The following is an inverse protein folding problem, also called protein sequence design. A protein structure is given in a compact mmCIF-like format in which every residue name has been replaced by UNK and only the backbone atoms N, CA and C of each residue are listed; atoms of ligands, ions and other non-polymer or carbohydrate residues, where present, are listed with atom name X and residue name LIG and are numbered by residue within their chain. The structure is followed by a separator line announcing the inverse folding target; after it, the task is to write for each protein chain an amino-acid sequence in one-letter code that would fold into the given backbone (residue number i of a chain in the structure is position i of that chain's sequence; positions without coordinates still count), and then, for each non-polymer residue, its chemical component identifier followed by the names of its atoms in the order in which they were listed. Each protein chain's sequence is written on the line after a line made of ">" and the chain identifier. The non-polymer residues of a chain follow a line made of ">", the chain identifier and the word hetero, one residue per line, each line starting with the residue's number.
data_IF_248790795604
#
_entry.id   IF_248790795604
#
_cell.length_a   1.000
_cell.length_b   1.000
_cell.length_c   1.000
_cell.angle_alpha   90.00
_cell.angle_beta   90.00
_cell.angle_gamma   90.00
#
_symmetry.space_group_name_H-M   'P 1'
#
loop_
_entity.id
_entity.type
_entity.pdbx_description
1 polymer ?
#
# COMPACT_ATOMS: atom_id res chain seq x y z
N UNK A 1 41.25 7.35 -0.76
CA UNK A 1 39.86 7.93 -1.43
C UNK A 1 38.41 8.00 -0.42
N UNK A 2 38.51 9.23 -0.09
CA UNK A 2 37.48 8.83 1.19
C UNK A 2 36.33 8.86 0.10
N UNK A 3 35.44 8.08 0.77
CA UNK A 3 33.96 6.91 0.08
C UNK A 3 33.13 7.67 0.44
N UNK A 4 33.06 8.02 1.55
CA UNK A 4 31.75 8.51 2.80
C UNK A 4 31.19 10.08 2.10
N UNK A 5 32.01 10.54 1.07
CA UNK A 5 31.47 11.66 0.53
C UNK A 5 30.73 11.22 -0.82
N UNK A 6 31.28 10.46 -1.42
CA UNK A 6 30.30 10.23 -2.71
C UNK A 6 29.15 9.06 -2.29
N UNK A 7 29.17 8.62 -1.45
CA UNK A 7 28.06 7.50 -0.97
C UNK A 7 27.04 8.34 -0.18
N UNK A 8 27.36 9.61 0.35
CA UNK A 8 26.36 10.20 0.73
C UNK A 8 25.54 11.82 -0.27
N UNK A 9 26.22 11.54 -1.40
CA UNK A 9 25.26 12.41 -2.26
C UNK A 9 25.04 11.53 -2.91
N UNK A 10 25.35 10.29 -3.64
CA UNK A 10 24.30 9.30 -4.12
C UNK A 10 23.19 9.30 -3.18
N UNK A 11 23.37 8.89 -2.39
CA UNK A 11 22.38 8.90 -1.28
C UNK A 11 21.26 10.00 -1.24
N UNK A 12 21.43 11.22 -0.87
CA UNK A 12 20.87 12.65 -1.08
C UNK A 12 20.29 12.49 -2.68
N UNK A 13 20.91 12.51 -3.54
CA UNK A 13 20.04 12.31 -4.95
C UNK A 13 19.11 11.06 -5.27
N UNK A 14 19.17 9.84 -3.98
CA UNK A 14 18.16 9.35 -4.40
C UNK A 14 16.73 9.27 -3.65
N UNK A 15 17.54 9.54 -2.43
CA UNK A 15 16.35 10.00 -1.42
C UNK A 15 14.72 10.46 -2.00
N UNK A 16 14.63 11.33 -2.53
CA UNK A 16 13.44 12.22 -2.94
C UNK A 16 12.91 11.26 -4.08
N UNK A 17 13.36 10.63 -4.36
CA UNK A 17 12.43 9.50 -5.13
C UNK A 17 12.17 8.16 -4.34
N UNK A 18 12.81 7.72 -3.67
CA UNK A 18 12.58 7.00 -2.26
C UNK A 18 11.29 7.42 -1.80
N UNK A 19 11.02 8.54 -1.12
CA UNK A 19 10.39 9.04 -0.25
C UNK A 19 9.04 9.50 -1.11
N UNK A 20 9.01 9.60 -2.51
CA UNK A 20 7.81 9.96 -3.84
C UNK A 20 7.37 8.45 -3.83
N UNK A 21 8.39 7.80 -3.79
CA UNK A 21 7.50 5.81 -4.07
C UNK A 21 7.38 5.60 -2.55
N UNK A 22 7.56 5.87 -1.36
CA UNK A 22 7.63 5.51 -0.57
C UNK A 22 5.49 6.04 -0.24
N UNK A 23 5.63 7.27 0.15
CA UNK A 23 4.56 8.40 0.55
C UNK A 23 2.91 7.65 -0.56
N UNK A 24 3.79 7.26 -1.91
CA UNK A 24 2.78 6.99 -2.96
C UNK A 24 1.85 5.43 -2.80
N UNK A 25 2.93 4.91 -2.07
CA UNK A 25 2.06 3.39 -1.76
C UNK A 25 2.04 3.28 -0.30
N UNK A 26 2.68 4.31 0.54
CA UNK A 26 1.53 4.35 2.12
C UNK A 26 0.52 4.65 2.21
N UNK A 27 0.54 5.60 0.77
CA UNK A 27 -0.75 7.08 1.64
C UNK A 27 -1.01 6.98 3.04
N UNK A 28 -2.34 7.71 2.95
CA UNK A 28 -2.73 7.98 4.75
C UNK A 28 -3.02 7.44 5.54
N UNK A 29 -2.89 5.87 5.07
CA UNK A 29 -3.06 4.75 5.88
C UNK A 29 -2.22 4.54 6.84
N UNK A 30 -2.26 4.85 8.01
CA UNK A 30 -1.37 4.00 9.46
C UNK A 30 -1.16 2.39 9.07
N UNK A 31 -2.21 1.78 8.39
CA UNK A 31 -2.31 0.03 8.39
C UNK A 31 -1.63 -0.27 7.39
N UNK A 32 -1.29 0.40 6.65
CA UNK A 32 -0.48 -0.35 4.92
C UNK A 32 1.29 0.11 5.65
N UNK A 33 1.68 -1.11 6.09
CA UNK A 33 3.15 -1.39 6.05
C UNK A 33 3.50 -1.47 4.92
N UNK A 34 4.48 -0.64 4.46
CA UNK A 34 5.20 -0.39 2.76
C UNK A 34 5.81 -2.06 2.89
N UNK A 35 5.27 -3.01 1.73
CA UNK A 35 5.59 -4.52 1.63
C UNK A 35 6.97 -3.96 0.56
N UNK A 36 7.69 -4.14 0.84
CA UNK A 36 9.14 -4.28 0.24
C UNK A 36 9.06 -5.49 -0.53
N UNK A 37 8.58 -5.12 -1.15
CA UNK A 37 8.46 -6.80 -1.84
C UNK A 37 9.92 -7.20 -2.69
N UNK A 38 10.71 -6.42 -3.24
CA UNK A 38 12.25 -6.60 -3.63
C UNK A 38 13.18 -5.63 -3.24
N UNK A 39 14.22 -5.09 -2.34
CA UNK A 39 15.24 -4.09 -2.25
C UNK A 39 15.60 -3.96 -3.78
N UNK A 40 16.25 -4.27 -4.41
CA UNK A 40 16.60 -3.64 -5.39
C UNK A 40 15.43 -3.05 -6.65
N UNK A 41 14.08 -3.59 -6.58
CA UNK A 41 13.35 -3.49 -7.29
C UNK A 41 12.63 -1.86 -6.70
N UNK A 42 12.89 -1.52 -5.40
CA UNK A 42 12.53 -0.33 -4.89
C UNK A 42 13.45 0.77 -4.99
N UNK A 43 14.78 0.26 -5.06
CA UNK A 43 16.14 1.34 -5.34
C UNK A 43 16.21 1.64 -6.89
N UNK A 44 15.64 0.87 -7.69
CA UNK A 44 15.57 0.79 -9.33
C UNK A 44 14.41 1.57 -9.47
N UNK A 45 13.05 2.11 -8.89
CA UNK A 45 11.90 2.57 -8.85
C UNK A 45 12.60 4.07 -7.98
N UNK A 46 13.07 3.95 -7.21
CA UNK A 46 13.35 5.35 -6.34
C UNK A 46 14.31 5.85 -7.10
N UNK A 47 15.34 5.27 -8.14
CA UNK A 47 16.06 5.99 -8.80
C UNK A 47 15.53 6.80 -10.24
N UNK A 48 14.80 5.77 -10.43
CA UNK A 48 13.96 6.28 -11.67
C UNK A 48 13.22 7.64 -11.22
N UNK A 49 12.16 7.58 -10.40
CA UNK A 49 11.90 9.20 -9.77
C UNK A 49 12.49 9.56 -9.22
N UNK A 50 13.77 9.54 -8.64
CA UNK A 50 14.06 10.79 -8.41
C UNK A 50 15.14 11.23 -9.50
N UNK A 51 15.52 10.53 -10.73
CA UNK A 51 15.89 11.31 -11.85
C UNK A 51 14.87 12.16 -12.10
N UNK A 52 13.60 11.89 -12.21
CA UNK A 52 12.38 12.72 -12.99
C UNK A 52 12.44 13.91 -12.24
N UNK A 53 11.86 13.75 -10.60
CA UNK A 53 12.30 14.90 -9.77
C UNK A 53 13.25 15.72 -9.97
N UNK A 54 14.26 15.42 -9.89
CA UNK A 54 16.03 16.37 -10.44
C UNK A 54 15.71 17.12 -11.43
N UNK A 55 15.05 16.34 -12.31
CA UNK A 55 15.11 17.16 -14.02
C UNK A 55 13.88 18.51 -13.72
N UNK A 56 12.91 17.89 -13.02
CA UNK A 56 12.10 18.71 -13.01
C UNK A 56 12.10 20.10 -11.91
N UNK A 57 12.84 19.65 -11.14
CA UNK A 57 13.57 20.65 -9.88
C UNK A 57 14.49 21.63 -10.64
N UNK A 58 15.65 21.11 -11.06
CA UNK A 58 16.52 21.61 -11.82
C UNK A 58 16.06 23.05 -12.74
N UNK A 59 14.43 22.19 -13.84
CA UNK A 59 13.87 23.16 -14.65
C UNK A 59 13.27 24.50 -13.81
N UNK A 60 12.88 24.29 -12.49
CA UNK A 60 12.40 25.12 -11.79
C UNK A 60 13.38 26.03 -10.95
N UNK A 61 14.48 26.00 -10.57
CA UNK A 61 15.65 26.51 -9.97
C UNK A 61 16.18 27.33 -11.37
N UNK A 62 16.18 27.02 -12.59
CA UNK A 62 17.21 27.73 -13.54
C UNK A 62 16.00 28.72 -14.19
N UNK A 63 14.44 28.28 -13.99
CA UNK A 63 13.85 29.14 -15.18
C UNK A 63 13.21 30.19 -13.74
N UNK A 64 12.87 29.83 -12.83
CA UNK A 64 12.13 30.44 -11.39
C UNK A 64 13.22 31.35 -10.79
N UNK A 65 14.21 30.93 -10.44
CA UNK A 65 14.98 31.66 -9.57
C UNK A 65 16.42 31.83 -10.94
N UNK A 66 16.99 32.08 -12.09
CA UNK A 66 17.86 32.37 -12.87
C UNK A 66 19.56 31.56 -12.54
N UNK A 67 19.29 30.49 -11.50
CA UNK A 67 20.23 30.01 -11.02
C UNK A 67 20.87 28.87 -11.91
N UNK A 68 22.39 28.54 -12.29
CA UNK A 68 23.02 28.07 -13.32
C UNK A 68 23.41 26.66 -12.35
N UNK A 69 23.47 25.47 -12.63
CA UNK A 69 23.89 24.48 -12.28
C UNK A 69 25.63 23.86 -12.83
N UNK A 70 26.07 23.83 -11.75
CA UNK A 70 27.65 23.54 -12.14
C UNK A 70 27.83 21.99 -12.00
N UNK A 71 27.85 21.25 -13.60
CA UNK A 71 27.94 20.00 -13.50
C UNK A 71 28.84 19.76 -13.39
N UNK A 72 30.17 20.61 -13.80
CA UNK A 72 31.61 20.02 -13.85
C UNK A 72 31.77 19.89 -11.90
N UNK A 73 31.71 20.59 -11.16
CA UNK A 73 31.73 20.52 -9.56
C UNK A 73 30.78 18.95 -9.36
N UNK A 74 29.77 18.92 -9.84
CA UNK A 74 28.67 17.61 -9.72
C UNK A 74 29.73 16.42 -9.89
N UNK A 75 30.13 16.31 -11.14
CA UNK A 75 31.47 15.16 -11.54
C UNK A 75 32.16 14.95 -10.68
N UNK A 76 32.94 16.29 -10.67
CA UNK A 76 34.01 15.92 -9.61
C UNK A 76 33.99 15.88 -7.90
N UNK A 77 32.61 15.86 -7.55
CA UNK A 77 32.70 15.33 -5.85
C UNK A 77 31.48 13.70 -6.07
N UNK A 78 31.07 13.58 -7.67
CA UNK A 78 30.52 12.34 -7.99
C UNK A 78 31.66 11.13 -7.63
N UNK A 79 32.79 11.23 -8.58
CA UNK A 79 33.42 10.51 -8.63
C UNK A 79 34.91 10.58 -7.23
N UNK A 80 34.74 11.19 -6.26
CA UNK A 80 35.35 11.27 -4.82
C UNK A 80 36.29 12.23 -5.37
N UNK A 81 36.60 12.73 -6.49
CA UNK A 81 37.82 13.56 -6.46
C UNK A 81 38.57 15.04 -6.09
N UNK A 82 37.33 15.03 -4.98
CA UNK A 82 37.29 16.45 -4.45
C UNK A 82 38.54 16.60 -3.34
N UNK A 83 40.01 16.71 -3.85
CA UNK A 83 41.01 17.29 -3.44
C UNK A 83 41.27 18.75 -3.30
N UNK A 84 41.42 19.20 -2.18
CA UNK A 84 42.08 20.36 -2.02
C UNK A 84 43.09 21.11 -2.82
N UNK A 85 44.13 20.20 -3.20
CA UNK A 85 45.41 20.33 -3.59
C UNK A 85 45.35 20.27 -4.77
N UNK A 86 44.15 19.90 -5.70
CA UNK A 86 43.60 19.94 -7.30
C UNK A 86 43.16 21.42 -7.59
N UNK A 87 43.22 22.06 -8.83
CA UNK A 87 42.14 22.86 -8.74
C UNK A 87 40.69 22.67 -9.26
N UNK A 88 40.38 21.62 -9.75
CA UNK A 88 39.14 21.23 -9.83
C UNK A 88 38.34 20.82 -8.80
N UNK A 89 38.92 20.11 -7.81
CA UNK A 89 38.08 19.53 -6.90
C UNK A 89 38.60 20.74 -5.50
N UNK A 90 39.31 21.80 -5.58
CA UNK A 90 39.12 22.97 -4.93
C UNK A 90 38.16 24.38 -5.31
N UNK A 91 37.70 23.71 -6.82
CA UNK A 91 36.60 24.70 -7.00
C UNK A 91 35.44 24.24 -6.75
N UNK A 92 35.10 22.57 -6.86
CA UNK A 92 33.97 21.78 -6.60
C UNK A 92 33.75 22.22 -5.15
N UNK A 93 34.65 21.88 -4.02
CA UNK A 93 34.72 22.50 -2.81
C UNK A 93 33.91 23.51 -2.21
N UNK A 94 35.11 24.75 -2.65
CA UNK A 94 34.65 26.28 -3.21
C UNK A 94 32.83 26.70 -3.68
N UNK A 95 32.94 25.94 -4.24
CA UNK A 95 31.02 26.02 -4.93
C UNK A 95 30.04 25.57 -4.25
N UNK A 96 30.38 24.45 -3.56
CA UNK A 96 29.52 23.52 -1.81
C UNK A 96 29.47 24.63 -1.20
N UNK A 97 30.82 25.07 -0.83
CA UNK A 97 30.77 25.94 0.56
C UNK A 97 29.89 27.58 0.45
N UNK A 98 30.13 27.96 -0.80
CA UNK A 98 29.55 28.75 -0.98
C UNK A 98 27.95 28.87 -1.31
N UNK A 99 27.69 28.09 -1.57
CA UNK A 99 26.02 27.82 -1.82
C UNK A 99 25.29 26.54 -0.88
N UNK A 100 26.02 26.28 0.15
CA UNK A 100 25.91 25.24 0.93
C UNK A 100 24.61 25.22 1.46
N UNK A 101 23.72 26.46 1.60
CA UNK A 101 22.55 26.71 2.09
C UNK A 101 21.52 26.83 0.72
N UNK A 102 21.83 26.88 -0.18
CA UNK A 102 21.10 26.75 -1.24
C UNK A 102 20.89 25.32 -1.76
N UNK A 103 21.87 24.45 -1.61
CA UNK A 103 22.06 22.99 -1.77
C UNK A 103 20.91 22.44 -0.56
N UNK A 104 21.18 22.70 0.42
CA UNK A 104 20.44 22.20 1.69
C UNK A 104 18.91 22.43 1.16
N UNK A 105 18.69 23.60 0.84
CA UNK A 105 17.31 24.11 0.78
C UNK A 105 16.63 23.24 -0.86
N UNK A 106 17.56 22.79 -1.29
CA UNK A 106 17.24 22.40 -2.79
C UNK A 106 16.42 21.14 -2.63
N UNK A 107 17.76 20.15 -1.79
CA UNK A 107 16.84 18.70 -1.23
C UNK A 107 16.38 18.93 -0.61
N UNK A 108 16.36 19.41 0.56
CA UNK A 108 15.40 19.73 1.57
C UNK A 108 14.15 19.95 1.29
N UNK A 109 13.65 20.61 0.30
CA UNK A 109 12.21 21.10 -0.67
C UNK A 109 11.77 20.33 -1.69
N UNK A 110 12.88 19.31 -2.55
CA UNK A 110 12.82 18.36 -3.42
C UNK A 110 12.30 17.17 -2.63
N UNK A 111 12.84 16.73 -1.04
CA UNK A 111 12.32 15.43 -0.69
C UNK A 111 11.20 15.73 0.48
N UNK A 112 10.83 16.91 0.75
CA UNK A 112 9.88 17.20 1.98
C UNK A 112 8.61 17.59 0.58
N UNK A 113 8.46 18.36 -0.28
CA UNK A 113 7.05 18.51 -1.65
C UNK A 113 7.39 17.65 -2.32
N UNK A 114 8.56 17.83 -3.33
CA UNK A 114 8.47 16.67 -4.13
C UNK A 114 8.62 14.92 -4.27
N UNK A 115 9.07 14.29 -2.55
CA UNK A 115 9.06 13.19 -2.49
C UNK A 115 7.64 13.22 -1.73
N UNK A 116 7.26 13.82 -0.24
CA UNK A 116 6.15 13.13 0.82
C UNK A 116 5.23 14.11 -0.04
N UNK A 117 4.99 15.22 -0.29
CA UNK A 117 3.95 16.31 -0.82
C UNK A 117 3.42 15.64 -2.14
N UNK A 118 3.92 15.27 -3.09
CA UNK A 118 3.56 14.71 -4.41
C UNK A 118 2.97 13.64 -3.97
N UNK A 119 4.18 12.47 -3.53
CA UNK A 119 3.62 11.20 -3.18
C UNK A 119 1.88 10.62 -2.80
N UNK A 120 2.20 11.65 -1.60
CA UNK A 120 0.28 11.61 -0.80
C UNK A 120 -0.16 12.32 -1.77
N UNK A 121 -0.11 13.15 -2.59
CA UNK A 121 -0.91 13.94 -3.23
C UNK A 121 -1.59 13.46 -4.50
N UNK A 122 -0.38 12.58 -5.42
CA UNK A 122 -0.66 11.35 -6.15
C UNK A 122 -1.64 10.35 -5.59
N UNK A 123 -0.91 10.08 -4.80
CA UNK A 123 -1.78 8.78 -3.83
C UNK A 123 -3.49 9.46 -3.53
N UNK A 124 -3.42 10.46 -2.96
CA UNK A 124 -5.24 10.92 -3.08
C UNK A 124 -5.85 11.05 -3.76
N UNK A 125 -5.11 11.51 -5.31
CA UNK A 125 -5.86 12.03 -6.31
C UNK A 125 -6.39 10.14 -7.22
N UNK A 126 -5.09 9.35 -7.46
CA UNK A 126 -5.69 8.30 -7.95
C UNK A 126 -6.63 7.69 -6.67
N UNK A 127 -6.68 7.75 -5.56
CA UNK A 127 -7.67 6.84 -4.74
C UNK A 127 -9.29 8.05 -5.17
N UNK A 128 -9.21 9.18 -5.03
CA UNK A 128 -9.92 9.93 -5.60
C UNK A 128 -10.81 9.65 -7.05
N UNK A 129 -10.11 9.63 -7.73
CA UNK A 129 -10.26 9.34 -8.98
C UNK A 129 -11.06 8.14 -9.25
N UNK A 130 -10.47 6.97 -8.84
CA UNK A 130 -10.57 5.73 -8.58
C UNK A 130 -9.50 5.16 -9.62
N UNK A 131 -8.28 5.44 -10.53
CA UNK A 131 -7.57 5.53 -11.48
C UNK A 131 -6.87 4.20 -11.18
N UNK A 132 -6.65 3.69 -9.71
CA UNK A 132 -6.45 2.22 -9.15
C UNK A 132 -7.20 1.03 -9.88
N UNK A 133 -8.62 1.38 -9.92
CA UNK A 133 -9.50 0.44 -10.66
C UNK A 133 -9.40 0.04 -11.86
N UNK A 134 -9.25 1.74 -12.62
CA UNK A 134 -8.96 1.22 -14.13
C UNK A 134 -7.90 1.32 -14.90
N UNK A 135 -6.48 0.96 -13.94
CA UNK A 135 -5.26 1.55 -14.85
C UNK A 135 -4.24 0.50 -13.77
N UNK A 136 -3.72 -0.91 -14.43
CA UNK A 136 -3.16 -1.89 -13.48
C UNK A 136 -1.79 -1.33 -13.18
N UNK A 137 -1.33 -0.06 -13.57
CA UNK A 137 0.13 0.54 -13.45
C UNK A 137 -0.11 1.66 -12.11
N UNK A 138 -1.54 2.35 -11.86
CA UNK A 138 -1.40 2.66 -10.69
C UNK A 138 -2.22 2.07 -9.55
N UNK A 139 -2.08 0.63 -9.64
CA UNK A 139 -2.95 -0.24 -8.73
C UNK A 139 -1.60 -0.42 -7.34
N UNK A 140 -2.28 0.02 -6.14
CA UNK A 140 -1.30 -0.33 -4.91
C UNK A 140 -1.19 -1.89 -4.66
N UNK A 141 0.47 -2.17 -4.53
CA UNK A 141 0.94 -3.77 -4.64
C UNK A 141 0.36 -4.34 -3.46
N UNK A 142 -0.54 -4.07 -3.08
CA UNK A 142 -1.66 -4.39 -1.83
C UNK A 142 -2.84 -5.54 -2.21
N UNK A 143 -2.77 -6.93 -2.75
CA UNK A 143 -3.71 -7.41 -3.17
C UNK A 143 -5.20 -7.79 -2.10
N UNK A 144 -4.34 -8.08 -1.05
CA UNK A 144 -5.10 -8.28 0.54
C UNK A 144 -6.35 -6.86 0.54
N UNK A 145 -5.48 -5.78 0.16
CA UNK A 145 -6.69 -4.24 0.37
C UNK A 145 -7.36 -4.59 -0.10
N UNK A 146 -7.64 -4.71 -1.48
CA UNK A 146 -8.68 -4.93 -2.57
C UNK A 146 -9.97 -5.89 -2.38
N UNK A 147 -9.28 -7.28 -1.66
CA UNK A 147 -9.84 -8.27 -1.26
C UNK A 147 -10.47 -8.23 -0.19
N UNK A 148 -10.20 -7.34 0.85
CA UNK A 148 -11.09 -7.06 1.97
C UNK A 148 -11.63 -6.22 2.19
N UNK A 149 -11.96 -5.28 0.71
CA UNK A 149 -12.50 -4.05 0.87
C UNK A 149 -13.77 -4.26 -0.36
N UNK A 150 -13.39 -5.70 -0.94
CA UNK A 150 -14.38 -5.85 -1.73
C UNK A 150 -14.27 -5.10 -3.15
N UNK A 151 -13.41 -4.50 -3.38
CA UNK A 151 -12.83 -3.42 -4.44
C UNK A 151 -12.23 -4.59 -6.08
N UNK A 152 -11.78 -5.40 -5.35
CA UNK A 152 -11.79 -6.79 -6.15
C UNK A 152 -12.78 -7.53 -7.12
N UNK A 153 -14.13 -7.35 -6.67
CA UNK A 153 -15.30 -7.42 -7.78
C UNK A 153 -15.50 -6.59 -8.96
N UNK A 154 -14.69 -5.41 -8.62
CA UNK A 154 -14.99 -4.22 -9.56
C UNK A 154 -14.32 -4.06 -10.44
N UNK A 155 -13.17 -4.80 -10.36
CA UNK A 155 -12.07 -5.14 -11.91
C UNK A 155 -12.37 -5.60 -12.78
N UNK A 156 -13.14 -7.03 -12.76
CA UNK A 156 -13.59 -7.45 -13.91
C UNK A 156 -14.62 -7.01 -14.38
N UNK A 157 -15.43 -6.17 -13.83
CA UNK A 157 -16.36 -5.36 -14.62
C UNK A 157 -16.20 -4.10 -15.08
N UNK A 158 -14.82 -3.74 -14.86
CA UNK A 158 -14.53 -2.35 -14.94
C UNK A 158 -13.41 -2.97 -16.43
N UNK A 159 -13.13 -3.83 -16.64
CA UNK A 159 -12.09 -4.24 -18.00
C UNK A 159 -12.89 -4.38 -18.73
N UNK A 160 -14.85 -4.88 -18.93
CA UNK A 160 -15.22 -4.68 -19.96
C UNK A 160 -15.74 -3.41 -20.05
N UNK A 161 -15.91 -2.40 -19.64
CA UNK A 161 -16.16 -0.90 -20.04
C UNK A 161 -15.42 0.19 -18.73
N UNK A 162 -14.55 0.89 -19.27
CA UNK A 162 -13.75 1.86 -18.53
C UNK A 162 -14.06 3.25 -18.18
N UNK A 163 -15.31 3.52 -19.02
CA UNK A 163 -16.20 4.52 -18.43
C UNK A 163 -16.21 5.10 -17.14
N UNK A 164 -16.02 6.81 -16.72
CA UNK A 164 -16.30 7.20 -15.43
C UNK A 164 -17.17 7.34 -15.00
N UNK A 165 -18.27 7.08 -16.04
CA UNK A 165 -19.75 7.00 -15.24
C UNK A 165 -20.59 5.80 -14.52
N UNK A 166 -19.67 4.77 -15.59
CA UNK A 166 -20.46 3.59 -15.36
C UNK A 166 -19.42 2.95 -13.86
N UNK A 167 -18.02 3.57 -14.14
CA UNK A 167 -17.18 2.68 -13.03
C UNK A 167 -17.89 3.42 -11.86
N UNK A 168 -18.79 4.77 -11.47
CA UNK A 168 -19.21 4.72 -10.69
C UNK A 168 -21.07 4.80 -10.25
N UNK A 169 -21.57 3.82 -11.36
CA UNK A 169 -22.95 3.82 -11.05
C UNK A 169 -22.72 1.96 -10.32
N UNK A 170 -21.19 1.36 -10.78
CA UNK A 170 -20.99 0.19 -10.55
C UNK A 170 -20.67 -0.08 -8.95
N UNK A 171 -19.73 1.32 -8.60
CA UNK A 171 -19.36 1.10 -6.99
C UNK A 171 -20.56 1.20 -5.89
N UNK A 172 -21.50 2.21 -6.34
CA UNK A 172 -22.51 2.37 -5.79
C UNK A 172 -23.64 1.19 -5.58
N UNK A 173 -24.05 0.70 -7.01
CA UNK A 173 -24.69 -0.33 -7.09
C UNK A 173 -23.71 -1.76 -6.12
N UNK A 174 -22.42 -1.87 -5.96
CA UNK A 174 -21.72 -3.03 -5.76
C UNK A 174 -21.25 -2.59 -4.42
N UNK A 175 -21.82 -1.33 -3.85
CA UNK A 175 -21.12 -1.20 -2.34
C UNK A 175 -21.36 -2.51 -1.44
N UNK A 176 -19.86 -2.53 -1.00
CA UNK A 176 -19.82 -3.76 0.11
C UNK A 176 -20.17 -2.73 1.43
N UNK A 177 -21.10 -3.62 2.54
CA UNK A 177 -21.79 -2.85 3.45
C UNK A 177 -20.68 -3.78 4.60
N UNK A 178 -20.50 -5.32 4.51
CA UNK A 178 -19.51 -5.94 5.28
C UNK A 178 -18.55 -6.85 4.50
N UNK A 179 -17.46 -7.40 5.03
CA UNK A 179 -17.20 -8.60 4.65
C UNK A 179 -17.25 -9.96 5.75
N UNK A 180 -17.57 -11.15 4.91
CA UNK A 180 -17.39 -12.00 6.30
C UNK A 180 -16.08 -13.01 5.55
N UNK A 181 -15.64 -13.64 7.05
CA UNK A 181 -14.95 -14.36 6.22
C UNK A 181 -14.67 -15.83 6.93
N UNK A 182 -14.36 -16.82 6.38
CA UNK A 182 -14.25 -18.43 6.63
C UNK A 182 -13.54 -19.31 6.93
N UNK A 183 -12.70 -18.70 7.64
CA UNK A 183 -11.25 -19.34 7.84
C UNK A 183 -11.07 -21.05 8.38
N UNK A 184 -10.32 -22.10 7.75
CA UNK A 184 -10.24 -23.49 8.42
C UNK A 184 -8.75 -22.94 9.00
N UNK A 185 -9.28 -23.47 10.26
CA UNK A 185 -7.56 -23.49 11.33
C UNK A 185 -7.22 -25.04 11.92
N UNK A 186 -6.50 -25.70 11.71
CA UNK A 186 -5.36 -26.56 12.43
C UNK A 186 -5.84 -26.48 13.92
N UNK A 187 -5.82 -27.10 14.93
CA UNK A 187 -5.18 -26.99 15.99
C UNK A 187 -5.59 -28.08 16.74
N UNK A 188 -4.24 -28.88 17.20
CA UNK A 188 -4.73 -30.11 18.07
C UNK A 188 -4.67 -31.10 17.16
N UNK A 189 -4.36 -31.54 15.97
CA UNK A 189 -5.10 -32.09 15.12
C UNK A 189 -6.43 -31.98 14.53
N UNK A 190 -7.16 -31.44 14.77
CA UNK A 190 -8.59 -31.32 14.28
C UNK A 190 -8.72 -29.75 13.83
N UNK A 191 -9.58 -29.82 12.49
CA UNK A 191 -9.94 -28.83 12.22
C UNK A 191 -11.04 -28.22 12.25
N UNK A 192 -10.91 -26.88 12.36
CA UNK A 192 -12.02 -26.12 12.78
C UNK A 192 -12.11 -25.01 12.04
N UNK A 193 -13.39 -24.34 11.36
CA UNK A 193 -13.67 -23.44 10.46
C UNK A 193 -14.59 -22.20 11.87
N UNK A 194 -13.61 -21.33 11.60
CA UNK A 194 -14.12 -20.23 11.95
C UNK A 194 -14.56 -19.01 10.63
N UNK A 195 -15.38 -18.62 11.68
CA UNK A 195 -16.55 -17.35 10.55
C UNK A 195 -16.91 -16.17 11.72
N UNK A 196 -16.58 -14.80 10.98
CA UNK A 196 -17.37 -14.04 11.23
C UNK A 196 -17.28 -12.89 10.24
N UNK A 197 -17.76 -11.28 11.03
CA UNK A 197 -17.29 -10.27 10.08
C UNK A 197 -16.00 -9.45 9.97
N UNK A 198 -15.67 -9.60 9.27
CA UNK A 198 -13.75 -8.46 9.50
C UNK A 198 -14.00 -7.56 9.66
N UNK A 199 -13.44 -7.14 10.65
CA UNK A 199 -13.32 -5.98 11.39
C UNK A 199 -12.25 -5.27 10.81
N UNK A 200 -10.93 -5.80 11.04
CA UNK A 200 -9.65 -5.60 10.78
C UNK A 200 -8.28 -6.38 10.00
N UNK A 201 -7.17 -5.80 9.25
CA UNK A 201 -6.38 -6.98 9.26
C UNK A 201 -5.06 -5.92 8.92
N UNK A 202 -4.21 -6.97 9.64
CA UNK A 202 -2.28 -6.14 9.70
C UNK A 202 -1.77 -6.95 8.65
N UNK A 203 -0.77 -6.05 8.36
CA UNK A 203 0.94 -6.64 7.28
C UNK A 203 1.71 -6.93 8.64
N UNK A 204 2.65 -7.39 8.51
CA UNK A 204 4.01 -7.79 8.83
C UNK A 204 4.92 -7.09 7.93
N UNK A 205 6.05 -6.32 8.89
CA UNK A 205 6.96 -5.19 8.74
C UNK A 205 7.79 -5.73 6.62
N UNK A 206 7.25 -7.22 5.97
CA UNK A 206 7.59 -7.45 4.71
C UNK A 206 6.24 -7.02 3.80
N UNK A 207 5.07 -7.00 4.57
CA UNK A 207 4.07 -6.91 3.55
C UNK A 207 2.78 -7.74 3.42
N UNK A 208 3.35 -8.89 4.11
CA UNK A 208 2.33 -10.19 4.07
C UNK A 208 1.55 -10.15 5.09
N UNK A 209 0.00 -10.24 4.65
CA UNK A 209 -0.67 -10.72 6.09
C UNK A 209 -0.26 -11.52 7.20
N UNK A 210 -0.29 -11.01 8.33
CA UNK A 210 -0.08 -11.05 9.82
C UNK A 210 -1.23 -11.65 10.09
N UNK A 211 -2.27 -10.64 11.10
CA UNK A 211 -3.54 -11.54 11.28
C UNK A 211 -5.06 -10.70 10.18
N UNK A 212 -6.08 -11.61 11.03
CA UNK A 212 -7.32 -10.58 10.63
C UNK A 212 -8.08 -10.75 11.97
N UNK A 213 -8.74 -9.61 11.93
CA UNK A 213 -9.56 -9.21 13.34
C UNK A 213 -11.19 -9.65 12.86
N UNK A 214 -11.67 -10.08 13.46
CA UNK A 214 -13.39 -11.01 13.38
C UNK A 214 -14.23 -10.25 14.69
N UNK A 215 -14.86 -9.52 14.20
CA UNK A 215 -16.43 -9.21 14.82
C UNK A 215 -17.36 -10.52 14.71
N UNK A 216 -18.54 -10.86 15.70
CA UNK A 216 -19.43 -11.59 15.85
C UNK A 216 -18.60 -13.00 15.41
N UNK A 217 -17.68 -13.47 16.13
CA UNK A 217 -16.79 -14.72 15.51
C UNK A 217 -17.55 -16.00 16.02
N UNK A 218 -17.77 -16.86 15.14
CA UNK A 218 -18.09 -17.74 15.57
C UNK A 218 -17.09 -19.35 15.28
N UNK A 219 -17.23 -20.39 15.70
CA UNK A 219 -16.43 -22.19 15.78
C UNK A 219 -17.52 -23.00 15.11
N UNK A 220 -17.13 -23.78 14.40
CA UNK A 220 -17.91 -25.39 14.18
C UNK A 220 -16.55 -26.21 14.45
N UNK A 221 -16.51 -27.07 14.59
CA UNK A 221 -15.57 -28.58 14.39
C UNK A 221 -15.90 -29.13 12.80
N UNK A 222 -14.65 -29.33 11.91
CA UNK A 222 -15.39 -29.99 10.67
C UNK A 222 -14.89 -31.65 10.43
N UNK A 223 -14.56 -31.77 11.94
CA UNK A 223 -14.70 -33.43 12.02
C UNK A 223 -16.39 -34.00 11.90
N UNK A 224 -17.06 -33.20 12.77
CA UNK A 224 -18.66 -33.15 12.45
C UNK A 224 -19.33 -33.61 11.16
N UNK A 225 -18.80 -32.73 10.04
CA UNK A 225 -19.02 -32.89 8.43
C UNK A 225 -18.76 -34.15 8.32
N UNK A 226 -17.95 -35.22 8.55
CA UNK A 226 -17.65 -36.47 8.03
C UNK A 226 -18.77 -37.51 8.64
N UNK A 227 -19.39 -36.95 9.79
CA UNK A 227 -20.30 -37.88 10.56
C UNK A 227 -21.94 -38.00 10.37
N UNK A 228 -21.74 -39.10 8.95
CA UNK A 228 -22.94 -39.35 8.42
C UNK A 228 -24.10 -38.27 7.76
N UNK A 229 -24.28 -37.86 6.96
CA UNK A 229 -25.13 -37.35 6.26
C UNK A 229 -26.91 -36.92 6.96
N UNK A 230 -27.13 -38.47 7.56
CA UNK A 230 -28.56 -38.53 8.53
C UNK A 230 -28.81 -37.76 9.57
N UNK A 231 -27.69 -37.21 10.36
CA UNK A 231 -28.10 -36.90 11.45
C UNK A 231 -27.22 -35.32 11.83
N UNK A 232 -27.32 -34.11 10.35
CA UNK A 232 -27.15 -32.86 10.51
C UNK A 232 -27.54 -32.14 11.12
N UNK A 233 -27.02 -31.57 12.52
CA UNK A 233 -27.82 -30.45 13.55
C UNK A 233 -28.35 -29.17 12.55
N UNK A 234 -29.09 -28.55 12.90
CA UNK A 234 -29.82 -27.58 12.28
C UNK A 234 -28.58 -26.78 12.32
N UNK A 235 -28.20 -25.54 10.71
CA UNK A 235 -27.32 -24.38 10.63
C UNK A 235 -26.96 -24.01 12.22
N UNK A 236 -28.05 -23.75 12.55
CA UNK A 236 -27.32 -22.58 14.25
C UNK A 236 -27.37 -23.15 15.24
N UNK A 237 -26.60 -25.06 15.18
CA UNK A 237 -26.65 -25.32 16.19
C UNK A 237 -25.37 -25.85 16.19
N UNK A 238 -24.82 -25.90 14.77
CA UNK A 238 -23.60 -26.37 14.74
C UNK A 238 -22.29 -25.22 15.05
N UNK A 239 -22.71 -24.40 15.24
CA UNK A 239 -21.91 -22.86 15.61
C UNK A 239 -22.27 -22.43 16.52
N UNK A 240 -20.33 -22.05 17.35
CA UNK A 240 -20.20 -21.51 18.37
C UNK A 240 -19.91 -20.89 18.71
N UNK A 241 -20.61 -19.83 19.35
CA UNK A 241 -19.90 -18.01 19.41
C UNK A 241 -18.81 -18.24 20.29
N UNK A 242 -18.22 -17.01 19.76
CA UNK A 242 -16.51 -17.27 20.62
C UNK A 242 -17.21 -15.50 21.18
N UNK A 243 -17.01 -15.85 22.69
CA UNK A 243 -17.14 -14.30 23.42
C UNK A 243 -16.21 -13.47 23.72
N UNK A 244 -16.75 -12.08 23.32
CA UNK A 244 -15.48 -11.33 23.55
C UNK A 244 -15.85 -10.35 22.05
N UNK A 245 -15.51 -8.77 21.81
CA UNK A 245 -15.86 -8.10 20.88
C UNK A 245 -15.03 -8.21 19.46
N UNK A 246 -13.40 -8.99 19.93
CA UNK A 246 -12.81 -8.82 18.75
C UNK A 246 -12.10 -10.45 19.00
N UNK A 247 -12.01 -10.57 17.70
CA UNK A 247 -11.57 -12.22 17.49
C UNK A 247 -9.86 -12.28 16.88
N UNK A 248 -8.86 -12.30 17.41
CA UNK A 248 -7.77 -12.04 16.47
C UNK A 248 -7.27 -13.40 16.23
N UNK A 249 -7.12 -13.70 14.47
CA UNK A 249 -6.64 -14.54 14.25
C UNK A 249 -5.40 -14.74 12.90
N UNK A 250 -4.45 -15.49 13.85
CA UNK A 250 -2.85 -14.94 13.17
C UNK A 250 -3.04 -15.45 11.50
N UNK A 251 -2.50 -15.13 10.62
CA UNK A 251 -2.30 -15.72 9.36
C UNK A 251 -2.07 -16.87 9.01
N UNK A 252 -0.76 -17.33 9.98
CA UNK A 252 -0.13 -18.66 9.73
C UNK A 252 -1.00 -19.98 10.42
N UNK A 253 -1.87 -19.51 11.00
CA UNK A 253 -2.75 -20.41 11.48
C UNK A 253 -4.01 -20.80 10.54
N UNK A 254 -4.25 -20.21 9.66
CA UNK A 254 -5.03 -20.14 8.80
C UNK A 254 -4.48 -21.08 8.04
N UNK A 255 -5.23 -22.46 7.45
CA UNK A 255 -5.19 -23.43 5.99
C UNK A 255 -5.63 -22.59 4.53
N UNK A 256 -7.11 -22.05 5.21
CA UNK A 256 -7.95 -22.11 3.93
C UNK A 256 -8.85 -20.44 4.55
N UNK A 257 -8.90 -19.59 3.79
CA UNK A 257 -9.54 -18.30 3.58
C UNK A 257 -10.66 -17.93 2.68
N UNK A 258 -11.98 -18.28 2.98
CA UNK A 258 -13.17 -17.49 2.35
C UNK A 258 -13.56 -16.48 2.54
N UNK A 259 -13.64 -15.57 1.55
CA UNK A 259 -14.12 -14.26 1.56
C UNK A 259 -15.30 -14.23 0.86
N UNK A 260 -16.67 -13.34 1.62
CA UNK A 260 -17.76 -13.31 0.92
C UNK A 260 -18.15 -11.99 1.24
N UNK A 261 -19.22 -11.33 0.45
CA UNK A 261 -19.33 -10.00 0.47
C UNK A 261 -20.81 -9.62 0.61
N UNK A 262 -21.13 -8.97 1.31
CA UNK A 262 -22.36 -7.91 1.57
C UNK A 262 -22.99 -7.16 1.20
N UNK A 263 -23.50 -6.99 -0.11
CA UNK A 263 -23.86 -5.61 -0.50
C UNK A 263 -25.02 -5.35 -0.55
N UNK A 264 -25.02 -3.74 -0.31
CA UNK A 264 -26.46 -3.04 -0.14
C UNK A 264 -26.93 -2.91 -1.74
N UNK A 265 -27.95 -4.09 -1.84
CA UNK A 265 -28.81 -4.01 -3.22
C UNK A 265 -29.68 -3.29 -2.40
N UNK A 266 -30.52 -2.14 -3.38
CA UNK A 266 -31.19 -1.15 -3.12
C UNK A 266 -32.88 -1.46 -2.91
N UNK A 267 -33.04 -3.40 -3.16
CA UNK A 267 -34.00 -4.10 -2.66
C UNK A 267 -33.93 -5.24 -2.38
N UNK A 268 -33.98 -5.57 -1.09
CA UNK A 268 -34.15 -6.89 -0.43
C UNK A 268 -34.92 -7.86 -1.25
N UNK A 269 -34.60 -9.14 -1.66
CA UNK A 269 -34.69 -10.58 -2.54
C UNK A 269 -36.24 -10.62 -2.08
N UNK A 270 -36.77 -10.54 -2.64
CA UNK A 270 -38.79 -10.43 -2.27
C UNK A 270 -38.68 -12.13 -1.66
N UNK A 271 -38.88 -12.23 -0.21
CA UNK A 271 -38.90 -13.35 0.14
C UNK A 271 -37.63 -13.39 1.34
N UNK A 272 -37.06 -12.68 1.51
CA UNK A 272 -36.13 -12.81 2.71
C UNK A 272 -36.48 -11.88 3.86
N UNK A 273 -36.53 -12.24 5.35
CA UNK A 273 -36.48 -11.06 6.25
C UNK A 273 -35.79 -10.64 6.30
N UNK A 274 -35.26 -9.21 6.56
CA UNK A 274 -34.12 -8.61 6.44
C UNK A 274 -33.25 -8.88 8.50
N UNK A 275 -32.12 -9.54 7.98
CA UNK A 275 -31.65 -10.03 9.61
C UNK A 275 -31.02 -8.60 9.76
N UNK A 276 -31.89 -8.72 10.95
CA UNK A 276 -31.35 -7.49 12.19
C UNK A 276 -30.08 -6.93 12.35
N UNK A 277 -29.06 -6.52 11.43
CA UNK A 277 -27.71 -6.69 12.48
C UNK A 277 -27.72 -5.67 13.57
N UNK A 278 -28.34 -6.28 14.97
CA UNK A 278 -27.82 -5.10 15.87
C UNK A 278 -26.14 -4.89 15.97
N UNK A 279 -25.75 -3.70 15.77
CA UNK A 279 -24.92 -3.18 16.05
C UNK A 279 -23.85 -2.94 17.51
#
# INVERSE_FOLDING_TARGET
>A
MNLAFPALLVFLLILPGLLLSYAYRKGFSWRSPVSFSSLPGEIARGVLLAILLHLFGILIVQKCFGKTIDYSAILVLLLGQANPESREGAHALRAVSEHAHSILLYFLSLSLIGGFGLGYGVHWLVRRLRLDLRWDALRFDNDWYYLFTGEVRVFDLVQQDRTPERLHALLEKERVVCVFIAAVVEQGGSAFLYWGILSDFFFDVTGKLDRIVLQSAHRRSLAQDRAEESTLPSESEAYYPIHGHYFVLPFHHIRNLNVEYYISSGEPPEGETPVEIRL
#
